data_IF_339769874305
#
_entry.id   IF_339769874305
#
_cell.length_a   1.000
_cell.length_b   1.000
_cell.length_c   1.000
_cell.angle_alpha   90.00
_cell.angle_beta   90.00
_cell.angle_gamma   90.00
#
_symmetry.space_group_name_H-M   'P 1'
#
loop_
_entity.id
_entity.type
_entity.pdbx_description
1 polymer ?
#
# COMPACT_ATOMS: atom_id res chain seq x y z
N UNK A 1 -10.97 3.67 -13.51
CA UNK A 1 -10.01 4.19 -13.40
C UNK A 1 -8.59 3.21 -14.29
N UNK A 2 -8.11 3.58 -14.83
CA UNK A 2 -7.17 3.19 -15.63
C UNK A 2 -5.90 2.78 -14.81
N UNK A 3 -5.26 1.49 -15.20
CA UNK A 3 -3.53 1.58 -13.88
C UNK A 3 -3.15 1.98 -14.81
N UNK A 4 -2.98 3.11 -15.67
CA UNK A 4 -1.61 4.11 -15.81
C UNK A 4 -1.31 5.13 -14.79
N UNK A 5 -2.28 5.31 -14.27
CA UNK A 5 -2.05 6.92 -13.03
C UNK A 5 -1.95 6.27 -11.48
N UNK A 6 -1.70 4.99 -11.52
CA UNK A 6 -2.00 4.76 -10.18
C UNK A 6 -1.26 3.49 -9.59
N UNK A 7 -0.34 2.93 -10.97
CA UNK A 7 0.79 1.70 -10.77
C UNK A 7 2.23 2.10 -10.84
N UNK A 8 2.61 3.08 -9.88
CA UNK A 8 3.93 3.13 -9.86
C UNK A 8 5.12 2.07 -9.24
N UNK A 9 5.78 1.82 -10.03
CA UNK A 9 6.92 1.01 -9.61
C UNK A 9 7.71 1.11 -8.68
N UNK A 10 7.96 0.24 -7.63
CA UNK A 10 8.48 -0.03 -6.43
C UNK A 10 10.34 -0.67 -6.47
N UNK A 11 10.85 0.35 -6.74
CA UNK A 11 12.55 -0.25 -6.24
C UNK A 11 12.90 -0.61 -5.21
N UNK A 12 13.49 -1.43 -4.26
CA UNK A 12 14.12 -1.52 -2.89
C UNK A 12 15.30 -2.28 -3.48
N UNK A 13 16.34 -1.69 -2.91
CA UNK A 13 17.62 -1.81 -2.81
C UNK A 13 18.33 -2.06 -1.23
N UNK A 14 18.79 -3.35 -0.50
CA UNK A 14 19.04 -3.58 0.13
C UNK A 14 20.06 -4.53 0.40
N UNK A 15 21.28 -4.51 -0.08
CA UNK A 15 22.30 -5.52 -0.24
C UNK A 15 22.67 -6.77 1.17
N UNK A 16 22.78 -6.16 2.13
CA UNK A 16 22.94 -7.10 3.30
C UNK A 16 21.78 -7.80 3.61
N UNK A 17 20.46 -7.73 3.18
CA UNK A 17 19.18 -8.32 3.46
C UNK A 17 18.41 -8.76 2.23
N UNK A 18 18.49 -8.30 1.07
CA UNK A 18 17.69 -8.17 0.05
C UNK A 18 18.85 -9.23 -0.94
N UNK A 19 18.74 -10.66 -0.97
CA UNK A 19 19.62 -11.74 -1.53
C UNK A 19 19.50 -11.12 -2.68
N UNK A 20 17.78 -11.05 -3.57
CA UNK A 20 18.15 -11.34 -4.89
C UNK A 20 18.48 -10.11 -5.59
N UNK A 21 19.07 -9.97 -6.81
CA UNK A 21 19.31 -9.28 -7.91
C UNK A 21 18.67 -8.95 -8.99
N UNK A 22 17.89 -7.93 -9.43
CA UNK A 22 17.50 -7.34 -10.32
C UNK A 22 16.39 -8.47 -10.94
N UNK A 23 15.37 -8.72 -9.65
CA UNK A 23 14.29 -9.58 -9.77
C UNK A 23 13.04 -9.27 -9.63
N UNK A 24 12.01 -9.02 -10.78
CA UNK A 24 10.96 -8.71 -10.74
C UNK A 24 10.04 -9.04 -9.57
N UNK A 25 9.42 -8.48 -9.03
CA UNK A 25 7.82 -8.90 -8.05
C UNK A 25 6.26 -8.46 -8.89
N UNK A 26 5.46 -9.30 -9.02
CA UNK A 26 4.28 -8.69 -9.14
C UNK A 26 3.55 -8.60 -8.39
N UNK A 27 3.74 -8.76 -6.74
CA UNK A 27 3.11 -8.60 -5.75
C UNK A 27 2.25 -7.63 -5.14
N UNK A 28 1.13 -7.08 -5.36
CA UNK A 28 0.47 -6.28 -5.40
C UNK A 28 0.82 -5.65 -3.93
N UNK A 29 1.45 -4.30 -3.92
CA UNK A 29 1.69 -3.29 -2.86
C UNK A 29 0.95 -2.15 -2.97
N UNK A 30 1.41 -1.50 -1.91
CA UNK A 30 0.83 0.03 -1.35
C UNK A 30 1.40 0.88 -0.30
N UNK A 31 1.31 2.45 -1.04
CA UNK A 31 2.63 3.18 0.05
C UNK A 31 2.05 2.53 1.58
N UNK A 32 1.28 2.64 1.98
CA UNK A 32 1.06 1.49 3.24
C UNK A 32 1.80 0.77 4.26
N UNK A 33 2.18 0.14 3.16
CA UNK A 33 2.85 -0.98 3.03
C UNK A 33 4.37 -1.33 3.42
N UNK A 34 4.95 0.73 3.60
CA UNK A 34 6.54 1.04 3.69
C UNK A 34 6.72 1.28 5.22
N UNK A 35 5.95 1.39 5.80
CA UNK A 35 6.22 1.73 7.51
C UNK A 35 6.30 0.04 8.32
N UNK A 36 5.36 -0.56 7.79
CA UNK A 36 5.88 -1.93 8.60
C UNK A 36 6.71 -2.64 7.67
N UNK A 37 7.29 -2.71 6.64
CA UNK A 37 8.61 -3.32 6.05
C UNK A 37 9.53 -2.70 6.66
N UNK A 38 9.22 -1.23 6.99
CA UNK A 38 10.42 -0.42 7.31
C UNK A 38 10.85 -1.48 9.08
N UNK A 39 9.87 -1.39 9.89
CA UNK A 39 9.98 -1.52 11.34
C UNK A 39 10.25 -3.12 11.09
N UNK A 40 9.78 -4.01 10.76
CA UNK A 40 10.09 -5.32 10.60
C UNK A 40 11.55 -5.52 10.06
N UNK A 41 11.91 -4.86 9.28
CA UNK A 41 13.52 -5.31 8.72
C UNK A 41 14.63 -4.56 9.70
N UNK A 42 14.00 -3.48 10.65
CA UNK A 42 15.08 -3.16 11.46
C UNK A 42 14.72 -4.09 12.83
N UNK A 43 13.97 -4.73 12.62
CA UNK A 43 13.62 -5.50 14.50
C UNK A 43 12.88 -4.82 15.36
N UNK A 44 12.29 -3.89 14.84
CA UNK A 44 11.19 -2.70 15.87
C UNK A 44 10.25 -3.25 15.83
N UNK A 45 9.61 -3.38 17.24
CA UNK A 45 7.95 -3.73 17.32
C UNK A 45 7.21 -2.33 16.72
N UNK A 46 6.24 -2.37 16.06
CA UNK A 46 5.27 -1.23 16.04
C UNK A 46 4.72 -0.51 17.27
N UNK A 47 5.23 0.55 17.82
CA UNK A 47 4.66 0.93 19.18
C UNK A 47 3.53 1.26 19.50
N UNK A 48 3.05 0.98 20.47
CA UNK A 48 1.41 1.25 21.57
C UNK A 48 0.96 2.64 21.23
N UNK A 49 2.21 2.87 21.35
CA UNK A 49 2.37 4.65 21.91
C UNK A 49 3.03 5.82 21.16
N UNK A 50 2.21 6.51 21.28
CA UNK A 50 3.31 7.91 20.73
C UNK A 50 3.30 8.99 21.22
N UNK A 51 4.17 10.11 21.94
CA UNK A 51 3.61 11.40 22.80
C UNK A 51 2.22 11.62 23.29
N UNK A 52 2.19 10.48 24.04
CA UNK A 52 1.17 9.55 25.01
C UNK A 52 -0.27 9.68 24.22
N UNK A 53 -0.30 9.56 22.58
CA UNK A 53 -1.23 8.72 21.75
C UNK A 53 -1.44 7.87 21.75
N UNK A 54 -2.27 7.13 21.81
CA UNK A 54 -2.52 5.22 21.01
C UNK A 54 -2.08 5.42 19.42
N UNK A 55 -1.15 4.56 19.12
CA UNK A 55 -0.99 4.24 17.40
C UNK A 55 -1.93 3.76 17.12
N UNK A 56 -2.59 3.92 15.58
CA UNK A 56 -3.56 3.31 15.03
C UNK A 56 -2.70 2.07 14.18
N UNK A 57 -3.62 0.73 14.24
CA UNK A 57 -3.47 -0.55 13.64
C UNK A 57 -2.57 0.18 12.43
N UNK A 58 -1.45 -0.55 11.79
CA UNK A 58 -0.64 0.09 10.92
C UNK A 58 -1.66 -0.66 9.33
N UNK A 59 -2.32 0.04 8.34
CA UNK A 59 -3.03 0.24 7.30
C UNK A 59 -2.84 -1.06 6.41
N UNK A 60 -1.24 -1.13 6.42
CA UNK A 60 -0.87 -1.88 5.63
C UNK A 60 -0.07 -2.94 6.23
N UNK A 61 0.82 -3.87 5.35
CA UNK A 61 1.42 -4.98 5.44
C UNK A 61 2.79 -5.57 5.21
N UNK A 62 3.67 -5.19 5.91
CA UNK A 62 5.12 -5.51 5.75
C UNK A 62 5.45 -6.47 4.08
N UNK A 63 5.98 -6.13 3.59
CA UNK A 63 6.69 -6.40 1.95
C UNK A 63 8.15 -7.39 1.99
N UNK A 64 8.16 -7.34 3.31
CA UNK A 64 9.79 -8.14 3.36
C UNK A 64 9.51 -10.04 2.96
N UNK A 65 8.30 -10.54 3.22
CA UNK A 65 8.41 -11.61 2.42
C UNK A 65 8.35 -12.06 0.81
N UNK A 66 8.31 -10.75 0.25
CA UNK A 66 7.96 -10.36 -1.23
C UNK A 66 9.66 -10.68 -1.88
N UNK A 67 10.48 -9.78 -0.99
CA UNK A 67 12.30 -10.03 -1.31
C UNK A 67 12.56 -10.91 -1.42
N UNK A 68 11.90 -12.39 -1.19
CA UNK A 68 12.77 -13.10 -0.87
C UNK A 68 12.01 -14.34 -2.50
N UNK A 69 10.79 -13.78 -2.24
CA UNK A 69 9.73 -14.57 -3.54
C UNK A 69 8.78 -14.07 -3.67
N UNK A 70 8.54 -14.26 -5.18
CA UNK A 70 7.42 -13.28 -5.44
C UNK A 70 5.89 -13.97 -5.13
N UNK A 71 5.32 -13.25 -3.64
CA UNK A 71 4.56 -14.05 -2.98
C UNK A 71 3.37 -12.86 -2.73
N UNK A 72 1.74 -13.07 -2.78
CA UNK A 72 0.73 -12.68 -2.41
C UNK A 72 0.94 -12.38 -1.24
N UNK A 73 0.75 -11.07 -0.77
CA UNK A 73 0.48 -11.01 0.78
C UNK A 73 -0.95 -10.67 0.88
N UNK A 74 -1.68 -11.75 1.50
CA UNK A 74 -2.67 -11.93 1.80
C UNK A 74 -3.61 -10.61 2.49
N UNK A 75 -4.53 -9.78 2.19
CA UNK A 75 -5.17 -8.74 2.89
C UNK A 75 -6.56 -8.80 2.27
N UNK A 76 -7.12 -8.47 2.69
CA UNK A 76 -8.85 -7.94 2.81
C UNK A 76 -9.31 -7.54 1.55
N UNK A 77 -8.30 -6.13 1.76
CA UNK A 77 -8.44 -4.92 0.30
C UNK A 77 -7.35 -4.35 0.56
N UNK A 78 -7.33 -3.28 -0.64
CA UNK A 78 -6.79 -2.33 -0.61
C UNK A 78 -7.35 -1.13 -1.18
N UNK A 79 -7.63 -0.02 -0.75
CA UNK A 79 -8.09 1.69 -1.21
C UNK A 79 -7.58 2.46 -0.94
N UNK A 80 -7.84 3.47 -1.94
CA UNK A 80 -7.87 4.70 -2.68
C UNK A 80 -8.92 5.54 -3.12
N UNK A 81 -8.38 6.62 -2.76
CA UNK A 81 -9.35 7.68 -2.63
C UNK A 81 -8.76 9.27 -2.92
N UNK A 82 -8.88 9.41 -4.44
CA UNK A 82 -8.12 10.82 -4.57
C UNK A 82 -9.06 11.86 -5.67
N UNK A 83 -9.33 12.81 -5.41
CA UNK A 83 -10.26 13.90 -6.27
C UNK A 83 -11.45 13.29 -5.77
N UNK A 84 -12.29 12.69 -5.37
CA UNK A 84 -13.89 12.42 -5.68
C UNK A 84 -14.00 11.00 -6.38
N UNK A 85 -12.62 10.46 -6.44
CA UNK A 85 -12.43 9.20 -7.03
C UNK A 85 -12.45 7.82 -5.72
N UNK A 86 -13.06 6.69 -5.98
CA UNK A 86 -13.18 5.95 -4.72
C UNK A 86 -12.63 4.60 -5.37
N UNK A 87 -11.92 3.91 -5.28
CA UNK A 87 -11.63 2.33 -5.56
C UNK A 87 -11.33 1.38 -4.61
N UNK A 88 -11.57 0.37 -4.53
CA UNK A 88 -10.85 -0.56 -3.72
C UNK A 88 -10.62 -1.85 -4.88
N UNK A 89 -9.48 -2.69 -4.42
CA UNK A 89 -9.06 -3.70 -5.12
C UNK A 89 -9.46 -5.23 -3.78
N UNK A 90 -9.93 -6.04 -4.35
CA UNK A 90 -9.68 -7.20 -3.65
C UNK A 90 -9.49 -8.36 -4.52
N UNK A 91 -8.14 -9.18 -4.16
CA UNK A 91 -7.28 -9.98 -5.13
C UNK A 91 -7.02 -9.40 -6.10
N UNK A 92 -7.38 -9.66 -7.46
CA UNK A 92 -7.56 -9.34 -9.14
C UNK A 92 -8.65 -8.69 -9.21
N UNK A 93 -9.97 -8.74 -8.66
CA UNK A 93 -10.73 -7.47 -8.87
C UNK A 93 -9.79 -6.04 -8.36
N UNK A 94 -10.85 -5.27 -9.12
CA UNK A 94 -10.53 -3.63 -8.74
C UNK A 94 -11.85 -3.45 -9.42
N UNK A 95 -12.77 -2.65 -8.42
CA UNK A 95 -14.15 -2.07 -8.44
C UNK A 95 -13.70 -0.43 -8.35
N UNK A 96 -13.99 0.75 -9.26
CA UNK A 96 -13.74 1.77 -8.90
C UNK A 96 -15.51 2.38 -9.11
N UNK A 97 -15.39 2.87 -7.72
CA UNK A 97 -16.63 4.16 -8.21
C UNK A 97 -16.34 5.46 -8.46
N UNK A 98 -16.58 6.23 -9.20
CA UNK A 98 -16.20 7.60 -9.94
C UNK A 98 -18.12 8.41 -9.26
N UNK A 99 -17.63 9.32 -8.39
CA UNK A 99 -18.72 10.59 -8.67
C UNK A 99 -18.86 11.25 -9.82
N UNK A 100 -19.89 11.51 -10.47
CA UNK A 100 -20.26 12.54 -11.44
C UNK A 100 -20.47 13.63 -10.63
N UNK A 101 -19.64 14.49 -10.93
CA UNK A 101 -19.50 15.72 -10.49
C UNK A 101 -21.07 17.12 -11.22
N UNK A 102 -21.68 16.88 -10.59
CA UNK A 102 -22.60 17.60 -11.34
C UNK A 102 -22.36 18.93 -11.11
N UNK A 103 -21.97 19.74 -12.26
CA UNK A 103 -21.34 21.26 -11.93
C UNK A 103 -22.95 21.93 -11.76
N UNK A 104 -23.56 22.15 -10.56
CA UNK A 104 -24.87 22.78 -9.76
C UNK A 104 -24.91 22.96 -8.44
N UNK A 105 -24.46 23.28 -7.78
CA UNK A 105 -24.63 24.17 -6.17
C UNK A 105 -23.60 24.11 -5.66
N UNK A 106 -23.08 25.27 -6.00
CA UNK A 106 -22.66 26.20 -4.85
C UNK A 106 -23.92 27.15 -4.07
N UNK A 107 -23.88 27.01 -2.71
CA UNK A 107 -24.67 28.16 -1.81
C UNK A 107 -23.65 28.12 -0.50
N UNK A 108 -23.45 29.29 0.05
CA UNK A 108 -22.84 29.69 0.88
C UNK A 108 -23.13 29.39 2.23
#
# INVERSE_FOLDING_TARGET
MHEGGISTPLIAHWPKGIKAKGALRHSPSHVIDIVPTILEMAGIPKPSSWKNQKVPTAPGKSLVPTFASDVTIQRDHLWWFHDGHRAVRKGDFQTGLSQKTNPGNCTI
#
